data_IF_648071541376
#
_entry.id   IF_648071541376
#
_cell.length_a   1.000
_cell.length_b   1.000
_cell.length_c   1.000
_cell.angle_alpha   90.00
_cell.angle_beta   90.00
_cell.angle_gamma   90.00
#
_symmetry.space_group_name_H-M   'P 1'
#
loop_
_entity.id
_entity.type
_entity.pdbx_description
1 polymer ?
#
# COMPACT_ATOMS: atom_id res chain seq x y z
N UNK A 1 5.99 -18.97 8.30
CA UNK A 1 5.59 -17.43 8.29
C UNK A 1 4.02 -17.29 8.50
N UNK A 2 3.51 -17.18 9.77
CA UNK A 2 2.20 -16.58 10.10
C UNK A 2 2.08 -15.47 10.45
N UNK A 3 1.35 -14.87 9.99
CA UNK A 3 0.19 -13.43 10.21
C UNK A 3 1.14 -12.29 10.12
N UNK A 4 1.18 -11.97 8.26
CA UNK A 4 1.56 -10.85 8.32
C UNK A 4 0.51 -9.78 8.07
N UNK A 5 0.38 -8.78 8.45
CA UNK A 5 -1.00 -7.97 8.19
C UNK A 5 -1.18 -7.85 6.77
N UNK A 6 -2.47 -8.52 6.44
CA UNK A 6 -3.23 -8.20 5.35
C UNK A 6 -2.99 -6.98 4.93
N UNK A 7 -3.01 -5.63 5.28
CA UNK A 7 -2.98 -4.80 4.51
C UNK A 7 -1.61 -4.87 4.29
N UNK A 8 -0.14 -4.81 4.82
CA UNK A 8 1.10 -4.88 4.57
C UNK A 8 1.33 -5.69 3.38
N UNK A 9 0.63 -6.96 2.84
CA UNK A 9 0.75 -8.15 2.00
C UNK A 9 0.07 -7.33 0.80
N UNK A 10 -1.09 -6.92 0.94
CA UNK A 10 -1.67 -6.21 -0.07
C UNK A 10 -0.63 -4.67 -0.64
N UNK A 11 -0.49 -3.91 0.53
CA UNK A 11 0.42 -3.08 -0.27
C UNK A 11 1.64 -2.86 -0.75
N UNK A 12 2.49 -4.61 -0.47
CA UNK A 12 3.46 -5.05 -1.05
C UNK A 12 3.11 -5.23 -2.15
N UNK A 13 2.40 -6.66 -2.57
CA UNK A 13 2.15 -6.56 -3.80
C UNK A 13 1.19 -5.41 -4.68
N UNK A 14 0.46 -5.06 -4.57
CA UNK A 14 -0.02 -3.62 -5.58
C UNK A 14 1.26 -2.65 -5.56
N UNK A 15 2.48 -2.46 -4.87
CA UNK A 15 3.42 -2.03 -5.41
C UNK A 15 4.13 -3.20 -6.25
N UNK A 16 4.10 -3.77 -6.36
CA UNK A 16 4.91 -4.46 -7.21
C UNK A 16 4.04 -4.45 -8.46
N UNK A 17 2.60 -5.12 -8.57
CA UNK A 17 2.23 -4.91 -9.60
C UNK A 17 2.03 -3.70 -10.51
N UNK A 18 1.93 -2.61 -9.52
CA UNK A 18 1.78 -0.76 -10.26
C UNK A 18 3.21 -0.69 -10.93
N UNK A 19 4.26 -1.16 -10.33
CA UNK A 19 5.74 -0.83 -11.08
C UNK A 19 5.74 -1.58 -12.08
N UNK A 20 5.69 -2.89 -12.72
CA UNK A 20 5.77 -3.58 -13.64
C UNK A 20 5.00 -3.20 -14.50
N UNK A 21 3.49 -2.47 -14.14
CA UNK A 21 2.56 -1.92 -15.06
C UNK A 21 3.39 -0.87 -15.68
N UNK A 22 3.73 -0.04 -14.66
CA UNK A 22 4.07 1.05 -15.44
C UNK A 22 5.64 1.21 -16.03
N UNK A 23 6.84 -0.19 -16.02
CA UNK A 23 7.49 -0.33 -16.88
C UNK A 23 7.30 -0.85 -18.27
N UNK A 24 6.00 -2.05 -18.12
CA UNK A 24 5.76 -2.75 -19.70
C UNK A 24 4.65 -1.63 -20.30
N UNK A 25 4.28 -0.40 -19.62
CA UNK A 25 3.52 0.38 -20.48
C UNK A 25 4.75 1.30 -20.98
N UNK A 26 5.87 1.67 -20.53
CA UNK A 26 6.71 2.88 -20.84
C UNK A 26 7.63 2.10 -21.87
N UNK A 27 7.82 0.55 -22.03
CA UNK A 27 8.74 -0.31 -23.02
C UNK A 27 7.55 -0.88 -24.17
N UNK A 28 6.83 -0.82 -24.04
CA UNK A 28 5.56 -1.19 -25.05
C UNK A 28 4.79 0.12 -25.71
N UNK A 29 4.45 1.31 -24.80
CA UNK A 29 3.62 1.83 -25.50
C UNK A 29 5.10 3.14 -26.32
N UNK A 30 5.75 3.32 -25.73
CA UNK A 30 7.07 4.41 -26.11
C UNK A 30 6.60 5.65 -26.14
N UNK A 31 5.34 5.73 -25.00
CA UNK A 31 4.42 7.14 -24.78
C UNK A 31 4.45 7.77 -23.57
N UNK A 32 4.23 9.31 -23.39
CA UNK A 32 4.19 9.55 -22.04
C UNK A 32 3.11 9.21 -21.05
N UNK A 33 3.31 7.87 -20.26
CA UNK A 33 2.67 7.01 -19.39
C UNK A 33 2.51 7.69 -18.25
N UNK A 34 2.65 8.84 -17.96
CA UNK A 34 2.54 9.17 -16.61
C UNK A 34 1.36 10.20 -16.58
N UNK A 35 0.86 10.11 -17.61
CA UNK A 35 -0.77 11.30 -17.87
C UNK A 35 -2.11 9.60 -17.26
N UNK A 36 -1.49 8.51 -17.61
CA UNK A 36 -2.19 6.92 -17.36
C UNK A 36 -1.69 6.92 -16.30
N UNK A 37 -1.21 7.04 -15.78
CA UNK A 37 -0.68 7.08 -14.16
C UNK A 37 -0.68 7.86 -13.02
N UNK A 38 -1.51 8.70 -13.56
CA UNK A 38 -1.84 10.33 -12.84
C UNK A 38 -2.94 9.61 -11.97
N UNK A 39 -3.65 9.16 -12.61
CA UNK A 39 -4.82 8.67 -11.36
C UNK A 39 -4.35 7.64 -10.25
N UNK A 40 -3.64 6.58 -11.15
CA UNK A 40 -3.25 5.42 -10.14
C UNK A 40 -2.22 5.88 -8.65
N UNK A 41 -1.15 6.77 -9.34
CA UNK A 41 -0.49 7.00 -7.66
C UNK A 41 -0.96 7.44 -6.99
N UNK A 42 -2.03 8.23 -6.72
CA UNK A 42 -2.32 8.81 -5.59
C UNK A 42 -3.56 7.89 -4.52
N UNK A 43 -4.38 7.20 -6.51
CA UNK A 43 -5.48 6.40 -5.45
C UNK A 43 -4.43 5.36 -4.64
N UNK A 44 -3.58 4.95 -5.31
CA UNK A 44 -2.40 3.65 -4.47
C UNK A 44 -2.00 4.01 -2.87
N UNK A 45 -1.21 5.96 -3.51
CA UNK A 45 -1.02 6.55 -2.28
C UNK A 45 -2.06 6.62 -0.72
N UNK A 46 -3.15 6.73 -1.38
CA UNK A 46 -3.99 7.16 -0.40
C UNK A 46 -4.70 5.48 0.21
N UNK A 47 -4.43 4.63 -0.43
CA UNK A 47 -4.53 3.49 -0.09
C UNK A 47 -3.76 2.79 0.70
N UNK A 48 -2.29 3.24 0.94
CA UNK A 48 -0.83 2.97 1.57
C UNK A 48 -1.48 3.54 2.99
N UNK A 49 -1.45 4.73 2.55
CA UNK A 49 -2.11 5.77 4.13
C UNK A 49 -2.81 5.18 4.79
N UNK A 50 -4.62 5.09 4.42
CA UNK A 50 -5.30 3.94 5.11
C UNK A 50 -5.14 2.97 5.44
N UNK A 51 -4.27 1.97 4.80
CA UNK A 51 -3.48 0.99 5.21
C UNK A 51 -2.46 1.15 6.65
N UNK A 52 -1.43 2.17 6.52
CA UNK A 52 -0.29 2.85 7.78
C UNK A 52 -1.52 3.03 8.98
N UNK A 53 -2.53 4.08 8.87
CA UNK A 53 -3.81 4.55 10.07
C UNK A 53 -3.95 3.32 10.69
N UNK A 54 -4.86 1.92 10.14
CA UNK A 54 -5.38 0.87 10.60
C UNK A 54 -4.50 0.18 11.41
N UNK A 55 -3.22 -0.32 10.92
CA UNK A 55 -2.44 -0.94 11.43
C UNK A 55 -1.77 -0.30 12.77
N UNK A 56 -1.76 1.39 12.59
CA UNK A 56 -1.26 2.18 13.57
C UNK A 56 -2.52 2.07 14.74
N UNK A 57 -3.73 2.02 14.74
CA UNK A 57 -5.13 1.95 14.91
C UNK A 57 -4.73 0.35 16.07
N UNK A 58 -4.49 -0.38 15.50
CA UNK A 58 -4.46 -2.01 15.48
C UNK A 58 -3.66 -2.00 16.73
N UNK A 59 -2.48 -1.72 16.74
CA UNK A 59 -1.16 -1.60 17.61
C UNK A 59 -1.79 -0.68 18.88
N UNK A 60 -2.17 0.47 19.08
CA UNK A 60 -3.08 0.85 20.25
C UNK A 60 -3.68 0.13 20.95
N UNK A 61 -4.23 -0.41 20.46
CA UNK A 61 -5.48 -1.54 20.74
C UNK A 61 -4.66 -2.41 21.71
N UNK A 62 -3.70 -3.27 21.27
CA UNK A 62 -2.98 -4.55 21.26
C UNK A 62 -1.84 -3.87 22.65
N UNK A 63 -1.76 -2.98 22.92
CA UNK A 63 -1.68 -2.16 23.90
C UNK A 63 -1.64 -3.10 25.07
N UNK A 64 -1.01 -3.43 26.01
CA UNK A 64 -2.21 -4.08 27.17
C UNK A 64 -2.36 -2.78 27.74
N UNK A 65 -3.36 -2.33 28.25
CA UNK A 65 -4.34 -1.31 29.15
C UNK A 65 -3.51 -1.69 30.53
N UNK A 66 -2.75 -0.94 30.93
CA UNK A 66 -2.16 -1.38 32.44
C UNK A 66 -3.24 -0.75 33.06
N UNK A 67 -4.12 -1.95 33.97
CA UNK A 67 -5.09 -1.56 34.60
C UNK A 67 -3.86 -1.18 36.24
N UNK A 68 -4.35 -0.48 36.84
CA UNK A 68 -4.16 0.21 37.80
C UNK A 68 -4.16 -0.44 39.07
N UNK A 69 -4.05 -1.12 39.44
CA UNK A 69 -4.32 -1.78 40.52
C UNK A 69 -4.76 -1.07 42.11
#
# INVERSE_FOLDING_TARGET
MKNLNPFFTIGTVGMIVISLLHIAFALILSLPVHTVFFALYPVFAAFMALGFVQIKNNQKKLIPIRVKK
#
